data_IF_203519849384
#
_entry.id   IF_203519849384
#
_cell.length_a   1.000
_cell.length_b   1.000
_cell.length_c   1.000
_cell.angle_alpha   90.00
_cell.angle_beta   90.00
_cell.angle_gamma   90.00
#
_symmetry.space_group_name_H-M   'P 1'
#
loop_
_entity.id
_entity.type
_entity.pdbx_description
1 polymer ?
#
# COMPACT_ATOMS: atom_id res chain seq x y z
N UNK A 1 -9.10 15.53 24.21
CA UNK A 1 -8.09 14.94 23.42
C UNK A 1 -8.25 13.91 22.69
N UNK A 2 -7.86 14.75 21.45
CA UNK A 2 -8.80 13.48 19.60
C UNK A 2 -7.32 12.55 19.84
N UNK A 3 -7.48 11.65 19.86
CA UNK A 3 -6.32 10.23 19.33
C UNK A 3 -6.62 10.96 17.62
N UNK A 4 -4.86 10.65 17.32
CA UNK A 4 -4.88 10.40 15.81
C UNK A 4 -5.28 9.00 15.70
N UNK A 5 -6.43 8.96 14.25
CA UNK A 5 -6.50 7.74 13.75
C UNK A 5 -5.75 7.06 13.45
N UNK A 6 -5.03 5.85 13.53
CA UNK A 6 -4.13 5.57 11.95
C UNK A 6 -4.72 5.08 10.68
N UNK A 7 -4.17 5.27 10.02
CA UNK A 7 -5.25 5.53 8.38
C UNK A 7 -4.72 4.57 7.54
N UNK A 8 -4.79 3.88 6.29
CA UNK A 8 -4.13 3.04 5.80
C UNK A 8 -4.75 3.39 4.76
N UNK A 9 -3.47 4.05 3.55
CA UNK A 9 -4.24 4.67 2.31
C UNK A 9 -4.42 2.51 0.94
N UNK A 10 -4.88 2.54 0.71
CA UNK A 10 -5.12 1.43 -0.68
C UNK A 10 -4.90 2.03 -1.84
N UNK A 11 -3.76 2.01 -2.74
CA UNK A 11 -3.54 2.59 -3.49
C UNK A 11 -3.56 1.32 -5.01
N UNK A 12 -5.30 0.82 -5.08
CA UNK A 12 -5.57 -0.05 -6.28
C UNK A 12 -6.35 0.53 -6.92
N UNK A 13 -6.05 -0.43 -8.76
CA UNK A 13 -6.89 0.29 -9.17
C UNK A 13 -8.37 -0.56 -9.45
N UNK A 14 -8.33 -1.53 -8.62
CA UNK A 14 -9.51 -2.23 -8.58
C UNK A 14 -10.35 -2.04 -7.39
N UNK A 15 -11.69 -1.61 -7.78
CA UNK A 15 -12.62 -0.57 -6.59
C UNK A 15 -13.07 -2.00 -6.11
N UNK A 16 -13.63 -3.13 -6.23
CA UNK A 16 -14.43 -3.84 -5.63
C UNK A 16 -13.07 -4.59 -4.31
N UNK A 17 -11.95 -4.22 -4.79
CA UNK A 17 -10.46 -5.45 -3.97
C UNK A 17 -10.62 -3.96 -2.55
N UNK A 18 -10.57 -2.85 -3.12
CA UNK A 18 -10.15 -2.24 -2.32
C UNK A 18 -11.36 -1.43 -1.13
N UNK A 19 -12.87 -1.91 -1.78
CA UNK A 19 -13.63 -1.68 -0.74
C UNK A 19 -14.18 -3.05 -0.01
N UNK A 20 -13.44 -4.26 -0.07
CA UNK A 20 -14.02 -5.12 0.82
C UNK A 20 -12.28 -5.09 1.84
N UNK A 21 -11.14 -4.55 1.23
CA UNK A 21 -10.38 -4.49 2.19
C UNK A 21 -10.66 -3.55 3.03
N UNK A 22 -11.29 -1.87 2.68
CA UNK A 22 -11.36 -1.12 3.93
C UNK A 22 -12.59 -1.78 4.76
N UNK A 23 -13.79 -2.20 4.15
CA UNK A 23 -14.17 -2.74 4.99
C UNK A 23 -14.25 -3.50 6.24
N UNK A 24 -13.02 -4.44 5.63
CA UNK A 24 -12.40 -5.64 6.94
C UNK A 24 -11.34 -4.70 7.88
N UNK A 25 -10.90 -3.79 7.14
CA UNK A 25 -9.80 -2.69 8.06
C UNK A 25 -11.16 -2.30 9.43
N UNK A 26 -11.94 -1.55 8.56
CA UNK A 26 -12.68 -0.98 9.80
C UNK A 26 -13.86 -1.99 10.92
N UNK A 27 -13.81 -2.91 10.42
CA UNK A 27 -14.46 -3.97 11.08
C UNK A 27 -13.35 -4.85 11.99
N UNK A 28 -12.39 -5.03 11.74
CA UNK A 28 -11.61 -5.91 12.68
C UNK A 28 -10.49 -4.93 13.35
N UNK A 29 -10.45 -3.87 12.95
CA UNK A 29 -9.18 -3.08 13.35
C UNK A 29 -9.37 -1.76 13.78
N UNK A 30 -8.87 -0.67 14.84
CA UNK A 30 -9.58 1.01 15.14
C UNK A 30 -8.63 1.71 14.06
N UNK A 31 -8.07 0.56 13.02
CA UNK A 31 -7.56 1.80 11.69
C UNK A 31 -8.86 2.07 11.04
N UNK A 32 -8.52 3.87 10.37
CA UNK A 32 -9.70 3.98 8.92
C UNK A 32 -8.69 3.38 7.83
N UNK A 33 -9.48 3.31 6.85
CA UNK A 33 -9.15 3.16 5.42
C UNK A 33 -9.59 3.91 4.26
N UNK A 34 -8.91 4.14 3.24
CA UNK A 34 -9.20 5.19 1.91
C UNK A 34 -8.65 4.21 0.61
N UNK A 35 -9.48 4.65 -0.01
CA UNK A 35 -8.95 3.87 -1.30
C UNK A 35 -8.24 5.05 -2.52
N UNK A 36 -7.40 4.84 -3.11
CA UNK A 36 -6.66 6.06 -4.34
C UNK A 36 -7.21 4.73 -5.39
N UNK A 37 -7.51 5.05 -6.30
CA UNK A 37 -8.32 4.40 -7.39
C UNK A 37 -7.35 5.18 -8.59
N UNK A 38 -6.67 5.83 -8.47
CA UNK A 38 -5.38 6.64 -10.01
C UNK A 38 -4.28 7.29 -9.18
N UNK A 39 -3.35 6.54 -9.93
CA UNK A 39 -1.77 6.37 -9.15
C UNK A 39 -1.57 8.08 -8.85
N UNK A 40 -1.52 8.79 -10.28
CA UNK A 40 -1.25 10.30 -9.61
C UNK A 40 -2.08 10.91 -8.86
N UNK A 41 -3.13 10.50 -8.29
CA UNK A 41 -3.53 10.99 -7.11
C UNK A 41 -2.60 10.96 -5.78
N UNK A 42 -1.87 9.11 -5.65
CA UNK A 42 -1.74 9.14 -4.42
C UNK A 42 -0.60 10.16 -3.52
N UNK A 43 -0.13 10.94 -4.24
CA UNK A 43 1.05 11.98 -3.48
C UNK A 43 0.09 12.93 -2.64
N UNK A 44 -0.74 13.43 -3.65
CA UNK A 44 -1.58 14.74 -3.09
C UNK A 44 -2.37 13.72 -1.62
N UNK A 45 -3.01 12.81 -1.64
CA UNK A 45 -3.75 11.65 -1.25
C UNK A 45 -3.06 11.56 0.71
N UNK A 46 -1.84 11.14 -0.09
CA UNK A 46 -0.95 11.21 1.00
C UNK A 46 -0.65 12.40 2.08
N UNK A 47 -0.33 13.42 1.74
CA UNK A 47 -0.17 14.94 1.90
C UNK A 47 -1.24 14.94 2.64
N UNK A 48 -2.38 14.88 2.15
CA UNK A 48 -3.42 15.26 2.86
C UNK A 48 -3.93 14.53 4.22
N UNK A 49 -3.85 13.55 3.89
CA UNK A 49 -4.70 12.34 5.07
C UNK A 49 -3.20 11.93 6.25
N UNK A 50 -2.01 11.83 5.18
CA UNK A 50 -0.92 10.97 6.40
C UNK A 50 -1.00 10.17 6.87
N UNK A 51 -0.82 8.72 5.48
CA UNK A 51 -1.12 7.48 6.38
C UNK A 51 -0.05 7.17 6.97
N UNK A 52 -0.70 6.18 7.78
CA UNK A 52 0.50 5.12 8.58
C UNK A 52 1.08 3.77 7.61
N UNK A 53 -0.08 3.59 6.97
CA UNK A 53 0.35 2.75 6.10
C UNK A 53 -0.37 2.87 4.60
N UNK A 54 0.91 2.65 3.42
CA UNK A 54 0.23 2.14 1.99
C UNK A 54 0.36 1.12 1.69
N UNK A 55 -0.83 0.47 1.12
CA UNK A 55 -0.79 -0.77 0.37
C UNK A 55 -1.19 -0.33 -1.44
N UNK A 56 0.28 -0.30 -2.31
CA UNK A 56 0.20 -0.13 -3.37
C UNK A 56 0.67 -1.03 -4.40
N UNK A 57 -0.24 -1.16 -5.43
CA UNK A 57 -0.45 -2.47 -6.44
C UNK A 57 0.62 -1.81 -7.04
N UNK A 58 1.39 -3.20 -8.15
CA UNK A 58 2.16 -2.42 -8.98
C UNK A 58 1.18 -2.71 -10.17
N UNK A 59 0.81 -2.16 -11.56
CA UNK A 59 -0.34 -2.29 -12.43
C UNK A 59 0.78 -3.59 -13.18
N UNK A 60 -0.54 -3.89 -13.93
CA UNK A 60 -0.01 -4.95 -14.91
C UNK A 60 -0.31 -3.89 -16.46
N UNK A 61 0.31 -4.63 -17.41
CA UNK A 61 0.61 -4.30 -18.54
C UNK A 61 0.80 -3.27 -19.34
N UNK A 62 1.66 -2.32 -17.92
CA UNK A 62 2.29 -1.01 -18.30
C UNK A 62 3.76 -1.12 -18.47
N UNK A 63 4.37 -0.27 -19.57
CA UNK A 63 5.91 -0.34 -19.74
C UNK A 63 6.89 -0.98 -18.63
N UNK A 64 7.06 -0.21 -17.55
CA UNK A 64 7.87 -1.07 -16.75
C UNK A 64 7.25 -0.71 -15.25
N UNK A 65 6.36 -1.54 -15.12
CA UNK A 65 5.09 -1.43 -13.66
C UNK A 65 5.69 -1.13 -12.27
N UNK A 66 7.06 -2.37 -12.47
CA UNK A 66 7.59 -2.05 -10.59
C UNK A 66 8.21 -0.66 -10.70
N UNK A 67 9.06 -0.46 -11.40
CA UNK A 67 9.30 1.34 -11.38
C UNK A 67 8.11 2.04 -11.37
N UNK A 68 7.18 2.58 -11.76
CA UNK A 68 5.88 3.01 -11.70
C UNK A 68 5.38 3.25 -10.26
N UNK A 69 5.54 2.04 -10.05
CA UNK A 69 4.84 1.79 -8.22
C UNK A 69 6.11 1.98 -7.46
N UNK A 70 7.22 1.89 -7.25
CA UNK A 70 8.53 2.54 -6.77
C UNK A 70 8.06 3.91 -6.47
N UNK A 71 8.06 4.81 -7.78
CA UNK A 71 8.40 5.80 -7.91
C UNK A 71 7.07 6.58 -7.15
N UNK A 72 5.98 5.99 -7.12
CA UNK A 72 4.44 6.36 -6.38
C UNK A 72 4.90 6.24 -5.45
N UNK A 73 5.47 5.25 -4.69
CA UNK A 73 6.07 4.79 -2.86
C UNK A 73 7.17 6.13 -2.54
N UNK A 74 8.43 6.37 -3.39
CA UNK A 74 9.02 7.60 -3.07
C UNK A 74 7.84 8.77 -2.98
N UNK A 75 7.43 9.23 -3.60
CA UNK A 75 6.13 10.33 -3.71
C UNK A 75 5.17 10.15 -2.38
N UNK A 76 5.11 8.98 -1.80
CA UNK A 76 4.65 8.74 -0.80
C UNK A 76 4.87 9.18 0.51
N UNK A 77 6.07 8.55 0.48
CA UNK A 77 7.23 8.88 1.55
C UNK A 77 7.57 10.08 1.78
N UNK A 78 8.17 11.15 0.44
CA UNK A 78 8.47 12.53 1.09
C UNK A 78 7.54 13.20 1.04
N UNK A 79 5.77 12.76 0.78
CA UNK A 79 4.90 13.72 1.95
C UNK A 79 4.09 13.31 3.09
N UNK A 80 4.52 12.19 3.83
CA UNK A 80 3.82 11.37 4.80
C UNK A 80 5.31 10.29 5.56
N UNK A 81 6.19 11.05 5.98
CA UNK A 81 7.63 10.29 6.41
C UNK A 81 7.10 9.26 7.33
N UNK A 82 7.50 8.25 7.32
CA UNK A 82 7.39 7.31 8.49
C UNK A 82 5.77 6.73 7.87
N UNK A 83 5.65 6.90 6.54
CA UNK A 83 4.28 5.97 6.27
C UNK A 83 4.97 4.37 5.66
N UNK A 84 5.00 3.65 6.46
CA UNK A 84 4.70 1.96 5.80
C UNK A 84 4.10 1.53 4.45
N UNK A 85 5.36 1.01 3.98
CA UNK A 85 4.42 0.81 2.66
C UNK A 85 4.68 -1.12 2.34
N UNK A 86 3.11 -1.23 1.77
CA UNK A 86 3.43 -3.15 0.99
C UNK A 86 3.00 -2.43 0.14
N UNK A 87 4.12 -3.55 -1.29
CA UNK A 87 3.54 -3.62 -2.54
C UNK A 87 2.42 -4.83 -2.79
N UNK A 88 1.93 -5.02 -3.67
CA UNK A 88 1.21 -5.91 -4.15
C UNK A 88 1.28 -6.35 -5.16
N UNK A 89 2.19 -7.22 -5.53
CA UNK A 89 2.98 -7.96 -6.79
C UNK A 89 2.51 -9.12 -7.79
N UNK A 90 2.68 -8.80 -9.03
CA UNK A 90 1.74 -10.24 -9.91
C UNK A 90 2.78 -11.55 -9.52
N UNK A 91 2.34 -12.27 -9.08
CA UNK A 91 3.01 -13.67 -8.62
C UNK A 91 3.60 -14.20 -9.83
N UNK A 92 3.58 -13.77 -11.02
CA UNK A 92 3.64 -14.15 -12.45
C UNK A 92 5.11 -13.87 -12.89
N UNK A 93 5.14 -12.68 -12.36
CA UNK A 93 6.22 -11.48 -13.07
C UNK A 93 7.61 -11.31 -11.65
N UNK A 94 9.07 -12.09 -12.67
CA UNK A 94 9.87 -12.48 -11.80
C UNK A 94 10.59 -11.20 -11.79
N UNK A 95 10.55 -9.66 -12.61
CA UNK A 95 10.87 -8.62 -12.15
C UNK A 95 10.37 -7.75 -11.38
N UNK A 96 8.78 -8.36 -11.50
CA UNK A 96 8.06 -7.10 -10.23
C UNK A 96 8.61 -7.65 -9.04
N UNK A 97 8.85 -9.38 -8.76
CA UNK A 97 9.08 -9.55 -7.72
C UNK A 97 10.65 -9.27 -7.41
N UNK A 98 11.87 -9.45 -8.21
CA UNK A 98 13.14 -8.98 -7.82
C UNK A 98 13.38 -7.78 -7.57
N UNK A 99 12.23 -6.57 -8.07
CA UNK A 99 12.28 -5.43 -7.97
C UNK A 99 11.80 -5.06 -6.54
N UNK A 100 10.68 -5.80 -5.82
CA UNK A 100 10.71 -5.70 -4.57
C UNK A 100 11.41 -6.01 -3.60
N UNK A 101 12.06 -6.97 -4.12
CA UNK A 101 13.16 -8.11 -3.19
C UNK A 101 14.26 -6.70 -3.27
N UNK A 102 14.41 -6.21 -4.21
CA UNK A 102 15.70 -4.77 -4.02
C UNK A 102 15.19 -3.61 -3.57
N UNK A 103 13.98 -3.04 -3.58
CA UNK A 103 13.31 -2.07 -2.97
C UNK A 103 13.30 -2.40 -1.19
N UNK A 104 12.86 -3.53 -0.95
CA UNK A 104 13.06 -4.44 0.77
C UNK A 104 14.80 -3.63 1.37
N UNK A 105 15.62 -4.50 0.15
CA UNK A 105 16.93 -4.28 0.78
C UNK A 105 17.45 -2.60 0.65
N UNK A 106 16.93 -1.82 -0.37
CA UNK A 106 17.57 -0.72 0.04
C UNK A 106 16.15 0.11 0.57
N UNK A 107 15.36 -0.06 1.74
CA UNK A 107 14.70 0.41 2.41
C UNK A 107 13.48 1.37 2.28
N UNK A 108 13.22 1.30 0.51
CA UNK A 108 12.53 1.72 0.18
C UNK A 108 10.67 1.25 0.14
N UNK A 109 10.64 -0.23 0.50
CA UNK A 109 9.32 -0.48 0.83
C UNK A 109 10.17 -1.71 2.02
N UNK A 110 8.74 -1.62 2.77
CA UNK A 110 8.64 -2.87 4.07
C UNK A 110 8.88 -4.29 3.72
N UNK A 111 7.48 -4.34 2.58
CA UNK A 111 7.42 -5.64 2.23
C UNK A 111 6.73 -5.60 0.77
N UNK A 112 6.40 -6.78 0.74
CA UNK A 112 5.43 -7.23 -0.92
C UNK A 112 4.94 -8.72 -0.61
N UNK A 113 3.29 -8.12 -1.12
CA UNK A 113 2.39 -9.16 -0.93
C UNK A 113 1.81 -9.80 -2.29
N UNK A 114 1.38 -10.84 -2.43
CA UNK A 114 0.75 -11.51 -4.05
C UNK A 114 -0.50 -11.51 -4.34
N UNK A 115 -1.35 -11.06 -5.22
CA UNK A 115 -2.56 -11.03 -5.46
C UNK A 115 -3.56 -11.54 -4.60
N UNK A 116 -2.71 -13.06 -5.02
CA UNK A 116 -3.85 -14.53 -4.09
C UNK A 116 -4.06 -14.42 -3.11
N UNK A 117 -3.25 -13.31 -2.23
CA UNK A 117 -3.54 -13.39 -0.86
C UNK A 117 -5.11 -13.46 0.08
N UNK A 118 -5.44 -13.72 1.09
CA UNK A 118 -6.60 -13.67 1.91
C UNK A 118 -7.07 -12.80 1.94
N UNK A 119 -8.15 -11.84 2.32
CA UNK A 119 -8.48 -10.75 2.63
C UNK A 119 -8.13 -10.76 4.58
N UNK A 120 -8.07 -11.79 4.91
CA UNK A 120 -7.78 -12.15 6.39
C UNK A 120 -5.92 -12.09 6.76
N UNK A 121 -5.46 -12.65 5.66
CA UNK A 121 -3.78 -12.28 5.67
C UNK A 121 -3.42 -11.23 5.80
N UNK A 122 -4.04 -10.21 4.49
CA UNK A 122 -3.53 -8.66 4.43
C UNK A 122 -4.21 -7.89 5.43
N UNK A 123 -5.45 -7.84 6.41
CA UNK A 123 -5.42 -7.21 7.70
C UNK A 123 -4.49 -7.63 8.57
N UNK A 124 -4.46 -8.85 8.52
CA UNK A 124 -2.94 -9.41 10.09
C UNK A 124 -2.11 -8.61 9.37
N UNK A 125 -1.16 -8.21 8.14
CA UNK A 125 -0.26 -8.19 7.94
C UNK A 125 -0.33 -6.77 8.09
N UNK A 126 -1.48 -6.15 7.56
CA UNK A 126 -1.41 -4.43 8.03
C UNK A 126 -1.44 -4.18 9.74
N UNK A 127 -1.77 -5.03 10.38
CA UNK A 127 -1.84 -4.51 11.97
C UNK A 127 -0.61 -5.27 12.46
N UNK A 128 0.46 -6.00 11.59
CA UNK A 128 1.71 -6.15 11.92
C UNK A 128 2.90 -5.05 11.88
N UNK A 129 2.38 -4.36 11.09
CA UNK A 129 3.21 -3.70 10.14
C UNK A 129 2.79 -1.92 10.63
N UNK A 130 1.70 -1.66 11.65
CA UNK A 130 0.97 -0.66 12.11
C UNK A 130 1.84 -0.24 13.18
N UNK A 131 2.49 1.13 13.49
CA UNK A 131 3.51 1.17 14.83
C UNK A 131 2.13 1.52 15.57
N UNK A 132 2.55 1.06 16.84
CA UNK A 132 1.78 1.46 18.17
C UNK A 132 2.02 3.12 18.56
#
# INVERSE_FOLDING_TARGET
MVEDKKIVMLVLCRKVISGLLIEAIKQRTDMDAFGVYEFNKARNMAMVRQPKIALVEIPENRGDPAREALDICGDIQEVSPGCRIILICPENDEESVAACIEAIKEGKINDYLFYDLSVDYLVSKLISLCPD
#
